data_IF_560343049635
#
_entry.id   IF_560343049635
#
_cell.length_a   1.000
_cell.length_b   1.000
_cell.length_c   1.000
_cell.angle_alpha   90.00
_cell.angle_beta   90.00
_cell.angle_gamma   90.00
#
_symmetry.space_group_name_H-M   'P 1'
#
loop_
_entity.id
_entity.type
_entity.pdbx_description
1 polymer ?
#
# COMPACT_ATOMS: atom_id res chain seq x y z
N UNK A 1 4.59 -8.68 24.82
CA UNK A 1 4.27 -8.82 23.22
C UNK A 1 4.26 -7.63 22.47
N UNK A 2 4.97 -7.09 21.60
CA UNK A 2 4.81 -5.72 20.77
C UNK A 2 4.34 -6.61 19.18
N UNK A 3 2.87 -5.87 19.17
CA UNK A 3 2.80 -6.25 17.83
C UNK A 3 2.77 -5.61 16.62
N UNK A 4 4.00 -5.93 16.03
CA UNK A 4 4.17 -5.09 15.11
C UNK A 4 3.24 -5.05 13.97
N UNK A 5 2.61 -4.30 13.65
CA UNK A 5 1.56 -3.87 12.66
C UNK A 5 1.99 -3.85 11.03
N UNK A 6 3.02 -3.78 10.88
CA UNK A 6 3.77 -4.10 9.27
C UNK A 6 3.43 -5.11 8.33
N UNK A 7 3.02 -6.24 9.32
CA UNK A 7 2.29 -7.30 8.62
C UNK A 7 0.67 -7.39 8.34
N UNK A 8 0.23 -6.50 8.40
CA UNK A 8 -1.49 -5.81 8.32
C UNK A 8 -2.18 -5.39 7.32
N UNK A 9 -2.51 -5.88 6.43
CA UNK A 9 -3.36 -5.24 5.03
C UNK A 9 -4.90 -4.73 5.71
N UNK A 10 -5.03 -3.73 5.23
CA UNK A 10 -6.51 -3.11 5.98
C UNK A 10 -7.16 -2.81 4.87
N UNK A 11 -8.17 -2.84 4.09
CA UNK A 11 -8.89 -2.48 3.33
C UNK A 11 -10.36 -1.55 3.88
N UNK A 12 -10.12 -0.42 3.41
CA UNK A 12 -11.32 0.74 3.50
C UNK A 12 -11.89 1.51 2.45
N UNK A 13 -13.23 2.03 2.80
CA UNK A 13 -13.54 3.14 1.42
C UNK A 13 -13.14 4.16 1.78
N UNK A 14 -13.75 5.03 1.02
CA UNK A 14 -13.22 6.36 1.19
C UNK A 14 -14.07 6.97 2.15
N UNK A 15 -15.43 6.65 2.26
CA UNK A 15 -16.12 6.60 3.47
C UNK A 15 -15.28 6.57 4.79
N UNK A 16 -15.15 5.06 4.98
CA UNK A 16 -13.92 4.90 6.25
C UNK A 16 -12.63 5.41 6.53
N UNK A 17 -12.04 6.02 5.38
CA UNK A 17 -10.89 6.82 5.39
C UNK A 17 -11.01 8.17 5.95
N UNK A 18 -11.87 8.91 5.63
CA UNK A 18 -12.73 10.34 5.90
C UNK A 18 -12.83 10.42 7.15
N UNK A 19 -13.79 9.04 7.73
CA UNK A 19 -13.85 9.07 9.24
C UNK A 19 -12.60 9.00 9.98
N UNK A 20 -11.60 8.02 9.77
CA UNK A 20 -10.20 8.57 10.18
C UNK A 20 -10.15 9.67 10.34
N UNK A 21 -9.40 9.91 8.54
CA UNK A 21 -8.67 11.34 8.67
C UNK A 21 -9.72 12.74 10.01
N UNK A 22 -11.21 12.78 10.30
CA UNK A 22 -11.92 13.70 10.38
C UNK A 22 -11.13 13.41 12.49
N UNK A 23 -11.41 12.18 13.16
CA UNK A 23 -11.39 11.69 14.07
C UNK A 23 -10.06 12.07 14.91
N UNK A 24 -8.42 12.02 13.51
CA UNK A 24 -7.33 12.12 14.07
C UNK A 24 -7.17 13.57 13.98
N UNK A 25 -7.65 14.84 13.17
CA UNK A 25 -7.76 15.91 12.92
C UNK A 25 -8.19 16.51 14.24
N UNK A 26 -9.18 15.98 14.75
CA UNK A 26 -9.82 16.25 16.19
C UNK A 26 -8.67 16.35 17.15
N UNK A 27 -7.65 15.73 17.31
CA UNK A 27 -6.80 15.85 18.58
C UNK A 27 -5.67 16.20 17.83
N UNK A 28 -5.33 17.01 17.47
CA UNK A 28 -4.18 18.18 16.86
C UNK A 28 -3.37 17.55 15.89
N UNK A 29 -3.58 16.66 15.50
CA UNK A 29 -2.66 15.80 13.92
C UNK A 29 -3.10 16.72 12.79
N UNK A 30 -1.89 16.98 11.98
CA UNK A 30 -1.80 17.32 11.12
C UNK A 30 -1.79 16.35 9.76
N UNK A 31 -2.34 16.44 8.30
CA UNK A 31 -2.43 15.33 7.84
C UNK A 31 -2.24 15.50 6.30
N UNK A 32 -0.96 14.84 5.56
CA UNK A 32 -0.61 15.05 4.38
C UNK A 32 -0.85 14.23 3.67
N UNK A 33 -1.68 13.84 2.45
CA UNK A 33 -1.69 12.82 1.46
C UNK A 33 -0.81 13.11 0.12
N UNK A 34 -0.39 12.18 -0.01
CA UNK A 34 0.10 12.30 -2.23
C UNK A 34 0.39 10.89 -2.10
N UNK A 35 0.39 10.95 -3.78
CA UNK A 35 0.10 9.62 -4.46
C UNK A 35 1.95 9.48 -5.21
N UNK A 36 2.41 7.83 -5.06
CA UNK A 36 4.27 8.08 -5.35
C UNK A 36 4.05 6.37 -6.05
N UNK A 37 3.94 6.20 -7.64
CA UNK A 37 3.86 4.89 -8.11
C UNK A 37 2.64 4.14 -7.70
N UNK A 38 1.81 4.66 -8.02
CA UNK A 38 -0.01 4.01 -7.67
C UNK A 38 -0.12 3.82 -6.34
N UNK A 39 0.80 4.10 -5.35
CA UNK A 39 0.12 3.97 -4.15
C UNK A 39 0.16 5.34 -3.32
N UNK A 40 -0.74 5.58 -2.79
CA UNK A 40 -1.62 6.34 -1.92
C UNK A 40 -0.32 6.25 -0.37
N UNK A 41 0.15 7.32 -0.23
CA UNK A 41 0.57 7.94 1.13
C UNK A 41 -0.09 8.73 1.85
N UNK A 42 -0.19 8.84 3.11
CA UNK A 42 -0.83 9.37 4.11
C UNK A 42 -0.55 9.56 5.26
N UNK A 43 0.42 10.57 5.67
CA UNK A 43 1.14 10.67 6.36
C UNK A 43 -0.07 11.66 8.13
N UNK A 44 0.29 11.24 8.78
CA UNK A 44 -0.64 11.91 10.35
C UNK A 44 0.27 12.10 11.33
N UNK A 45 0.20 13.17 11.42
CA UNK A 45 1.69 13.92 12.45
C UNK A 45 1.31 14.82 13.08
N UNK A 46 2.23 14.83 14.49
CA UNK A 46 1.98 16.18 15.46
C UNK A 46 3.40 16.74 15.42
N UNK A 47 3.40 17.92 16.04
CA UNK A 47 4.70 17.90 16.83
C UNK A 47 5.29 17.01 17.87
N UNK A 48 5.16 15.65 17.96
CA UNK A 48 5.62 14.74 18.37
C UNK A 48 5.70 13.94 18.03
N UNK A 49 4.99 13.13 17.09
CA UNK A 49 4.76 11.76 16.06
C UNK A 49 4.59 12.16 14.75
N UNK A 50 4.92 11.02 14.16
CA UNK A 50 4.46 10.95 12.99
C UNK A 50 3.82 9.47 12.38
N UNK A 51 3.03 9.04 11.58
CA UNK A 51 2.68 8.02 11.77
C UNK A 51 2.65 8.29 10.15
N UNK A 52 2.75 6.66 9.69
CA UNK A 52 2.64 6.65 7.82
C UNK A 52 1.22 5.48 7.53
N UNK A 53 0.60 5.66 6.58
CA UNK A 53 0.14 4.30 5.87
C UNK A 53 0.04 4.82 4.54
N UNK A 54 0.25 3.63 4.08
CA UNK A 54 0.31 3.29 2.84
C UNK A 54 -0.76 2.66 1.73
N UNK A 55 -1.54 2.89 0.90
CA UNK A 55 -2.48 2.37 0.34
C UNK A 55 -2.11 1.72 -1.00
N UNK A 56 -2.91 0.69 -1.93
CA UNK A 56 -3.18 0.77 -3.37
C UNK A 56 -4.65 0.83 -3.32
N UNK A 57 -4.66 1.57 -4.69
CA UNK A 57 -6.60 1.64 -5.30
C UNK A 57 -6.49 0.60 -6.31
N UNK A 58 -7.20 -0.33 -5.55
CA UNK A 58 -7.71 -1.69 -6.38
C UNK A 58 -9.31 -1.68 -6.30
N UNK A 59 -10.27 -1.04 -7.53
CA UNK A 59 -11.44 -1.89 -8.54
C UNK A 59 -12.19 -0.69 -7.58
N UNK A 60 -12.02 0.57 -7.08
CA UNK A 60 -12.71 1.38 -6.35
C UNK A 60 -12.52 1.25 -4.85
N UNK A 61 -11.68 0.88 -4.20
CA UNK A 61 -10.99 0.23 -2.89
C UNK A 61 -9.65 1.07 -2.41
N UNK A 62 -9.43 1.46 -1.28
CA UNK A 62 -8.16 1.60 -0.88
C UNK A 62 -8.16 0.24 0.31
N UNK A 63 -6.84 -0.16 0.30
CA UNK A 63 -6.27 -1.66 0.48
C UNK A 63 -4.85 -0.75 1.11
N UNK A 64 -4.62 -0.78 2.61
CA UNK A 64 -4.12 -0.19 3.37
C UNK A 64 -2.42 -1.40 3.16
N UNK A 65 -2.02 -1.37 2.86
CA UNK A 65 -0.66 -2.67 2.34
C UNK A 65 0.90 -2.69 3.14
N UNK A 66 0.58 -1.24 4.05
CA UNK A 66 1.98 -0.73 4.64
C UNK A 66 1.27 0.58 6.11
N UNK A 67 2.02 0.05 6.95
CA UNK A 67 1.68 1.31 8.42
C UNK A 67 2.54 1.07 8.87
N UNK A 68 3.05 2.67 9.25
CA UNK A 68 4.07 3.08 9.86
C UNK A 68 3.26 3.85 11.37
N UNK A 69 3.03 3.31 12.82
CA UNK A 69 2.45 3.96 13.65
C UNK A 69 2.63 4.01 15.10
N UNK A 70 3.03 5.42 15.26
CA UNK A 70 4.03 5.69 16.59
C UNK A 70 2.95 6.52 17.35
N UNK A 71 1.51 6.14 17.14
CA UNK A 71 0.45 6.76 17.93
C UNK A 71 -0.94 6.00 18.20
N UNK A 72 -0.97 5.61 19.40
CA UNK A 72 -2.32 4.90 20.10
C UNK A 72 -3.46 5.25 19.71
N UNK A 73 -3.43 6.88 19.42
CA UNK A 73 -4.46 7.81 18.93
C UNK A 73 -5.28 7.22 17.46
N UNK A 74 -3.81 7.58 16.99
CA UNK A 74 -4.11 7.10 15.06
C UNK A 74 -4.39 5.75 15.08
N UNK A 75 -3.99 4.85 16.04
CA UNK A 75 -4.26 3.18 15.59
C UNK A 75 -5.67 3.26 16.35
N UNK A 76 -6.14 3.43 17.21
CA UNK A 76 -7.68 3.92 17.97
C UNK A 76 -8.72 3.97 16.83
N UNK A 77 -8.55 4.87 15.99
CA UNK A 77 -9.19 5.69 15.14
C UNK A 77 -8.88 4.65 13.37
N UNK A 78 -7.81 3.83 13.18
CA UNK A 78 -7.62 3.64 12.28
C UNK A 78 -8.90 2.23 12.86
N UNK A 79 -8.56 1.50 13.69
CA UNK A 79 -9.82 0.14 14.41
C UNK A 79 -11.04 0.54 14.30
N UNK A 80 -11.21 1.72 14.77
CA UNK A 80 -12.83 2.26 14.86
C UNK A 80 -13.74 2.41 13.25
N UNK A 81 -12.13 3.06 12.36
CA UNK A 81 -13.32 3.85 11.20
C UNK A 81 -13.31 2.09 10.05
N UNK A 82 -12.43 1.11 10.80
CA UNK A 82 -12.52 -0.19 9.48
C UNK A 82 -13.55 -1.62 10.25
N UNK A 83 -14.68 -1.44 11.07
CA UNK A 83 -15.74 -1.76 11.18
C UNK A 83 -15.55 -3.09 11.20
N UNK A 84 -14.83 -3.93 12.20
CA UNK A 84 -15.23 -5.12 12.74
C UNK A 84 -13.41 -5.64 11.57
N UNK A 85 -12.17 -5.13 11.88
CA UNK A 85 -11.08 -5.87 11.18
C UNK A 85 -11.12 -7.48 10.88
N UNK A 86 -11.28 -7.97 9.56
CA UNK A 86 -10.25 -8.97 9.01
C UNK A 86 -8.83 -9.00 9.41
N UNK A 87 -8.20 -8.25 10.29
CA UNK A 87 -6.96 -8.23 10.25
C UNK A 87 -6.07 -9.56 9.84
N UNK A 88 -5.98 -10.25 7.97
CA UNK A 88 -5.30 -10.91 7.64
C UNK A 88 -4.00 -10.40 8.00
N UNK A 89 -2.99 -11.41 9.24
CA UNK A 89 -1.65 -11.51 9.27
C UNK A 89 -0.88 -11.37 7.81
N UNK A 90 -0.29 -11.07 6.90
CA UNK A 90 0.27 -11.04 6.03
C UNK A 90 0.79 -12.23 5.83
N UNK A 91 0.34 -13.35 5.62
CA UNK A 91 0.95 -14.61 5.52
C UNK A 91 1.03 -14.64 3.92
N UNK A 92 1.94 -13.31 3.03
CA UNK A 92 2.25 -13.91 1.72
C UNK A 92 3.63 -14.39 1.44
N UNK A 93 3.83 -15.53 1.55
CA UNK A 93 5.05 -16.67 1.12
C UNK A 93 4.96 -15.96 -0.62
N UNK A 94 3.53 -15.68 -0.89
CA UNK A 94 3.21 -15.91 -2.66
C UNK A 94 2.98 -14.12 -2.90
N UNK A 95 2.38 -13.52 -3.42
CA UNK A 95 1.72 -12.63 -3.86
C UNK A 95 0.64 -12.81 -4.93
N UNK A 96 -0.52 -13.08 -4.66
CA UNK A 96 -1.82 -13.36 -5.44
C UNK A 96 -1.35 -13.66 -6.89
N UNK A 97 -2.21 -13.80 -7.94
CA UNK A 97 -2.76 -13.83 -9.07
C UNK A 97 -2.49 -12.21 -9.36
N UNK A 98 -3.62 -11.43 -8.80
CA UNK A 98 -4.42 -10.12 -9.12
C UNK A 98 -3.11 -9.18 -8.80
N UNK A 99 -2.35 -9.63 -7.48
CA UNK A 99 -1.31 -8.64 -7.21
C UNK A 99 -0.08 -8.32 -8.59
N UNK A 100 0.33 -9.69 -8.82
CA UNK A 100 1.21 -9.99 -9.59
C UNK A 100 1.10 -9.49 -10.79
N UNK A 101 -0.03 -9.22 -11.68
CA UNK A 101 -0.70 -8.67 -12.65
C UNK A 101 -0.78 -6.93 -12.40
N UNK A 102 -1.17 -6.78 -11.44
CA UNK A 102 -1.20 -5.35 -11.24
C UNK A 102 0.38 -4.89 -10.96
N UNK A 103 1.48 -5.15 -10.46
CA UNK A 103 2.63 -5.15 -10.77
C UNK A 103 3.20 -5.25 -11.69
N UNK A 104 3.07 -5.73 -13.09
CA UNK A 104 3.11 -6.32 -14.52
C UNK A 104 2.78 -5.22 -15.23
N UNK A 105 1.65 -4.59 -14.70
CA UNK A 105 1.15 -3.83 -15.35
C UNK A 105 1.53 -2.10 -15.16
N UNK A 106 1.47 -1.52 -13.98
CA UNK A 106 2.63 -0.96 -13.09
C UNK A 106 3.76 -0.51 -14.18
N UNK A 107 5.07 -1.33 -13.80
CA UNK A 107 6.07 -1.52 -14.47
C UNK A 107 5.82 -1.38 -15.59
N UNK A 108 5.27 -2.31 -16.83
CA UNK A 108 5.02 -1.87 -17.89
C UNK A 108 4.81 -0.15 -18.41
N UNK A 109 3.76 0.31 -17.64
CA UNK A 109 3.55 1.81 -17.98
C UNK A 109 4.98 2.47 -17.60
N UNK A 110 5.73 2.56 -15.85
CA UNK A 110 7.14 3.25 -16.14
C UNK A 110 7.80 2.65 -16.98
N UNK A 111 7.59 1.69 -17.62
CA UNK A 111 8.45 1.31 -19.03
C UNK A 111 8.00 2.02 -20.19
N UNK A 112 7.20 2.56 -20.71
CA UNK A 112 7.11 3.68 -21.84
C UNK A 112 7.19 4.76 -21.55
N UNK A 113 6.50 5.42 -20.30
CA UNK A 113 7.12 6.15 -19.76
C UNK A 113 8.91 6.47 -19.63
N UNK A 114 9.53 6.23 -19.26
CA UNK A 114 11.32 5.98 -19.48
C UNK A 114 11.58 5.99 -20.81
N UNK A 115 11.19 4.99 -21.51
CA UNK A 115 11.56 4.92 -22.73
C UNK A 115 11.29 6.46 -23.31
N UNK A 116 10.42 7.13 -23.41
CA UNK A 116 10.20 8.14 -24.13
C UNK A 116 11.53 9.47 -23.80
N UNK A 117 12.09 9.16 -22.49
CA UNK A 117 12.80 9.97 -21.87
C UNK A 117 14.15 9.18 -22.24
N UNK A 118 14.57 7.82 -22.81
CA UNK A 118 15.71 7.28 -22.83
C UNK A 118 16.52 7.20 -21.97
N UNK A 119 16.24 7.04 -20.97
CA UNK A 119 16.49 6.82 -19.52
C UNK A 119 17.04 5.66 -19.01
N UNK A 120 17.98 5.17 -19.92
CA UNK A 120 19.02 3.99 -20.31
C UNK A 120 18.83 3.26 -18.45
N UNK A 121 19.60 3.56 -17.75
CA UNK A 121 19.46 3.30 -16.19
C UNK A 121 18.07 2.75 -15.71
N UNK A 122 17.14 3.16 -15.77
CA UNK A 122 15.41 3.26 -15.39
C UNK A 122 15.21 1.97 -16.02
N UNK A 123 15.19 2.32 -17.40
CA UNK A 123 14.47 1.42 -18.28
C UNK A 123 15.26 -0.17 -17.66
N UNK A 124 16.56 -0.10 -17.62
CA UNK A 124 17.38 -1.84 -17.47
C UNK A 124 16.56 -1.86 -16.13
N UNK A 125 16.73 -1.29 -15.27
CA UNK A 125 15.91 -1.61 -13.56
C UNK A 125 14.68 -2.02 -13.76
N UNK A 126 14.02 -1.26 -14.79
CA UNK A 126 12.48 -1.93 -14.81
C UNK A 126 12.43 -3.46 -15.35
N UNK A 127 12.96 -3.08 -16.73
CA UNK A 127 13.16 -4.64 -17.12
C UNK A 127 13.89 -6.10 -16.62
N UNK A 128 14.32 -5.62 -15.21
CA UNK A 128 15.17 -6.73 -14.60
C UNK A 128 13.77 -6.87 -13.18
N UNK A 129 12.90 -5.63 -12.68
CA UNK A 129 11.98 -6.51 -12.27
C UNK A 129 11.13 -6.57 -13.02
N UNK A 130 10.63 -6.45 -13.67
CA UNK A 130 9.59 -7.30 -14.55
C UNK A 130 9.71 -8.95 -15.05
N UNK A 131 11.25 -8.97 -15.24
CA UNK A 131 11.70 -10.42 -15.58
C UNK A 131 11.25 -11.53 -13.91
N UNK A 132 11.66 -10.48 -12.70
CA UNK A 132 11.12 -10.86 -11.73
C UNK A 132 9.83 -11.25 -11.40
N UNK A 133 8.97 -10.62 -11.80
CA UNK A 133 7.22 -10.78 -11.18
C UNK A 133 7.00 -11.45 -12.76
N UNK A 134 7.29 -11.72 -13.77
CA UNK A 134 7.01 -12.74 -14.65
C UNK A 134 7.32 -14.44 -14.20
N UNK A 135 8.62 -14.06 -13.48
CA UNK A 135 8.85 -15.62 -13.30
C UNK A 135 8.05 -16.01 -11.81
N UNK A 136 7.19 -15.05 -10.64
CA UNK A 136 7.30 -15.16 -9.82
C UNK A 136 5.47 -15.74 -10.37
N UNK A 137 5.11 -14.88 -11.05
CA UNK A 137 3.55 -15.11 -11.51
C UNK A 137 3.74 -16.49 -12.35
N UNK A 138 4.86 -17.27 -13.23
CA UNK A 138 4.98 -18.40 -13.94
C UNK A 138 4.71 -19.67 -12.80
N UNK A 139 5.75 -19.73 -11.84
CA UNK A 139 5.53 -20.40 -10.71
C UNK A 139 4.19 -20.48 -9.98
N UNK A 140 3.43 -19.17 -9.94
CA UNK A 140 2.03 -19.02 -8.98
C UNK A 140 1.54 -19.99 -10.29
N UNK A 141 1.29 -20.19 -11.33
CA UNK A 141 0.56 -20.84 -12.42
C UNK A 141 0.90 -21.70 -12.19
N UNK A 142 1.65 -22.47 -12.12
CA UNK A 142 2.63 -23.43 -11.75
C UNK A 142 2.07 -24.46 -10.52
N UNK A 143 1.90 -24.05 -9.25
CA UNK A 143 1.40 -24.12 -8.14
C UNK A 143 -0.24 -24.01 -8.43
N UNK A 144 -0.52 -23.34 -9.17
CA UNK A 144 -2.38 -23.33 -9.06
C UNK A 144 -3.20 -23.46 -10.76
N UNK A 145 -2.87 -24.51 -10.86
CA UNK A 145 -3.72 -25.29 -12.15
C UNK A 145 -5.03 -24.89 -12.52
#
# INVERSE_FOLDING_TARGET
>A
METNFNDFTVHMSKEQLNEMVYDVMSNNYRIFWGFNDGKMILNIYNKHVNNKLIFVKNHGILELIDMDLNSIHVEKALLKSADGLLLTKANHPFKNKTELLNEIDLQLERLFWYQKQSDEPVIQEIKKKLAQIVQEYSTWLSENP
#
